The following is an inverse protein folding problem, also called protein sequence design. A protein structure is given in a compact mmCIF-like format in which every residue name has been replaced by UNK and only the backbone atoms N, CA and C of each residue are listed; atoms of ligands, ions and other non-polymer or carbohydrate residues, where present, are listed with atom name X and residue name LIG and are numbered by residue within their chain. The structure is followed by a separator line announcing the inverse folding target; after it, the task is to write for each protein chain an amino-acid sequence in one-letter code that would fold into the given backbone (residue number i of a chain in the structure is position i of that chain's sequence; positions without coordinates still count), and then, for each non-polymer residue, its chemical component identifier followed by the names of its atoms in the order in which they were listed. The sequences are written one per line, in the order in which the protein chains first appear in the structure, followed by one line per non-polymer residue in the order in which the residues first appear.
data_IF_893291723063
#
_entry.id   IF_893291723063
#
_cell.length_a   1.000
_cell.length_b   1.000
_cell.length_c   1.000
_cell.angle_alpha   90.00
_cell.angle_beta   90.00
_cell.angle_gamma   90.00
#
_symmetry.space_group_name_H-M   'P 1'
#
loop_
_entity.id
_entity.type
_entity.pdbx_description
1 polymer ?
#
# COMPACT_ATOMS: atom_id res chain seq x y z
N UNK A 1 -4.43 -6.54 8.34
CA UNK A 1 -4.78 -6.05 9.26
C UNK A 1 -5.70 -5.08 8.56
N UNK A 2 -6.37 -4.14 8.94
CA UNK A 2 -6.74 -2.47 8.63
C UNK A 2 -7.21 -1.56 9.52
N UNK A 3 -6.48 -0.51 9.10
CA UNK A 3 -6.70 0.66 10.09
C UNK A 3 -6.83 1.77 9.59
N UNK A 4 -7.68 2.74 9.58
CA UNK A 4 -7.48 4.55 10.02
C UNK A 4 -8.31 5.08 10.57
N UNK A 5 -7.19 6.24 11.08
CA UNK A 5 -7.70 7.43 12.13
C UNK A 5 -7.39 8.88 11.67
N UNK A 6 -8.65 9.63 11.94
CA UNK A 6 -7.86 11.18 11.05
C UNK A 6 -6.67 11.41 11.55
N UNK A 7 -6.30 12.37 10.60
CA UNK A 7 -4.72 12.67 10.55
C UNK A 7 -4.05 13.54 11.80
N UNK A 8 -5.26 14.44 12.34
CA UNK A 8 -4.86 15.32 13.36
C UNK A 8 -4.37 14.17 14.73
N UNK A 9 -5.07 12.88 14.83
CA UNK A 9 -4.66 11.34 15.61
C UNK A 9 -3.53 10.92 15.18
N UNK A 10 -2.71 11.40 14.29
CA UNK A 10 -1.99 10.49 13.81
C UNK A 10 -0.24 11.45 13.83
N UNK A 11 -0.27 12.00 14.81
CA UNK A 11 0.90 12.34 15.30
C UNK A 11 2.03 11.60 15.95
N UNK A 12 3.20 11.69 15.42
CA UNK A 12 4.82 10.52 16.14
C UNK A 12 4.09 10.12 17.51
N UNK A 13 3.51 8.97 17.80
CA UNK A 13 3.68 8.52 18.81
C UNK A 13 4.50 8.33 19.90
N UNK A 14 5.91 8.23 19.20
CA UNK A 14 7.35 8.71 19.55
C UNK A 14 8.11 10.19 18.99
N UNK A 15 8.16 10.82 20.16
CA UNK A 15 8.88 12.62 19.76
C UNK A 15 10.38 12.05 19.64
N UNK A 16 10.56 12.98 18.20
CA UNK A 16 11.86 12.22 17.77
C UNK A 16 12.24 11.27 16.97
N UNK A 17 10.79 10.52 16.61
CA UNK A 17 11.18 8.74 15.32
C UNK A 17 11.38 9.47 14.30
N UNK A 18 10.92 10.63 14.00
CA UNK A 18 11.06 11.21 12.53
C UNK A 18 12.94 12.14 12.34
N UNK A 19 13.58 12.03 13.59
CA UNK A 19 14.93 12.32 13.43
C UNK A 19 15.80 10.94 13.03
N UNK A 20 16.55 11.47 11.83
CA UNK A 20 17.54 10.37 11.17
C UNK A 20 18.22 9.57 11.73
N UNK A 21 18.72 10.19 12.67
CA UNK A 21 20.08 9.32 13.68
C UNK A 21 19.77 7.88 13.97
N UNK A 22 18.85 7.28 13.77
CA UNK A 22 18.85 5.35 14.00
C UNK A 22 18.22 4.90 13.31
N UNK A 23 17.83 5.12 11.83
CA UNK A 23 17.08 4.88 11.28
C UNK A 23 17.58 3.11 10.56
N UNK A 24 16.98 2.31 10.83
CA UNK A 24 17.20 0.88 10.21
C UNK A 24 17.33 0.33 8.46
N UNK A 25 17.66 1.58 7.91
CA UNK A 25 17.18 1.45 6.70
C UNK A 25 17.72 0.38 6.00
N UNK A 26 19.29 -0.27 6.53
CA UNK A 26 19.93 -1.30 5.28
C UNK A 26 19.22 -2.33 5.98
N UNK A 27 18.96 -2.64 6.90
CA UNK A 27 18.16 -3.41 7.36
C UNK A 27 16.37 -3.88 6.53
N UNK A 28 15.93 -2.67 6.43
CA UNK A 28 14.54 -2.42 5.99
C UNK A 28 14.73 -2.87 4.35
N UNK A 29 16.19 -2.26 3.72
CA UNK A 29 16.54 -3.12 2.45
C UNK A 29 16.49 -4.25 2.45
N UNK A 30 17.51 -5.01 3.15
CA UNK A 30 17.82 -6.39 3.48
C UNK A 30 16.62 -7.22 2.97
N UNK A 31 15.21 -6.89 4.23
CA UNK A 31 13.79 -8.07 4.56
C UNK A 31 12.87 -6.97 3.55
N UNK A 32 13.09 -5.94 2.37
CA UNK A 32 11.79 -5.74 1.79
C UNK A 32 12.51 -4.86 0.41
N UNK A 33 11.37 -4.61 -0.22
CA UNK A 33 11.40 -3.50 -0.85
C UNK A 33 10.47 -2.38 -0.63
N UNK A 34 10.56 -1.49 -0.44
CA UNK A 34 10.06 -0.21 -0.16
C UNK A 34 9.87 1.09 -0.96
N UNK A 35 9.04 1.53 -1.46
CA UNK A 35 8.49 2.27 -2.44
C UNK A 35 6.90 3.12 -2.31
N UNK A 36 7.28 4.59 -2.67
CA UNK A 36 6.26 5.43 -1.99
C UNK A 36 5.31 5.34 -3.60
N UNK A 37 3.84 5.65 -3.58
CA UNK A 37 3.16 6.08 -4.48
C UNK A 37 2.10 7.49 -3.86
N UNK A 38 1.82 7.94 -5.18
CA UNK A 38 0.81 9.19 -5.07
C UNK A 38 -0.26 8.57 -5.38
N UNK A 39 -1.79 9.32 -5.09
CA UNK A 39 -3.11 9.12 -5.78
C UNK A 39 -3.28 10.72 -6.01
N UNK A 40 -3.82 11.27 -7.13
CA UNK A 40 -4.12 12.28 -7.30
C UNK A 40 -5.92 12.30 -7.15
N UNK A 41 -6.30 12.79 -6.38
CA UNK A 41 -8.38 12.80 -5.84
C UNK A 41 -9.12 13.17 -7.20
N UNK A 42 -8.72 14.41 -7.68
CA UNK A 42 -8.86 14.94 -8.80
C UNK A 42 -9.30 13.92 -10.73
N UNK A 43 -8.32 13.47 -10.44
CA UNK A 43 -8.32 12.52 -11.41
C UNK A 43 -8.43 11.25 -11.02
N UNK A 44 -8.50 10.60 -9.80
CA UNK A 44 -8.85 8.98 -9.40
C UNK A 44 -7.83 8.12 -9.83
N UNK A 45 -6.54 8.91 -10.30
CA UNK A 45 -5.30 7.70 -10.94
C UNK A 45 -4.40 8.04 -9.14
N UNK A 46 -3.79 6.95 -9.81
CA UNK A 46 -2.40 6.84 -8.58
C UNK A 46 -1.18 6.17 -9.02
N UNK A 47 -0.35 7.19 -8.97
CA UNK A 47 1.38 6.65 -9.44
C UNK A 47 2.14 6.18 -8.40
N UNK A 48 2.29 4.95 -8.95
CA UNK A 48 3.44 3.87 -8.33
C UNK A 48 4.91 4.26 -8.91
N UNK A 49 5.89 3.58 -8.31
CA UNK A 49 7.22 3.22 -8.56
C UNK A 49 7.17 2.08 -8.96
N UNK A 50 8.57 1.88 -9.38
CA UNK A 50 8.85 1.26 -10.99
C UNK A 50 8.42 -0.23 -10.10
N UNK A 51 9.29 -0.63 -8.63
CA UNK A 51 9.25 -2.10 -8.42
C UNK A 51 7.38 -2.27 -7.88
N UNK A 52 6.83 -1.46 -7.68
CA UNK A 52 5.62 -1.48 -7.16
C UNK A 52 4.35 -2.03 -7.98
N UNK A 53 5.00 -0.90 -9.46
CA UNK A 53 3.99 -1.19 -10.75
C UNK A 53 4.13 -2.73 -10.86
N UNK A 54 5.69 -3.27 -11.09
CA UNK A 54 5.48 -4.50 -11.62
C UNK A 54 5.49 -5.77 -10.79
N UNK A 55 5.13 -5.70 -9.34
CA UNK A 55 4.69 -6.65 -8.70
C UNK A 55 3.30 -6.74 -8.32
N UNK A 56 2.66 -5.45 -8.75
CA UNK A 56 0.97 -5.61 -8.76
C UNK A 56 0.75 -5.82 -10.41
N UNK A 57 2.01 -6.15 -11.36
CA UNK A 57 1.64 -6.89 -12.53
C UNK A 57 0.91 -5.93 -13.06
N UNK A 58 1.19 -4.82 -13.36
CA UNK A 58 0.42 -3.50 -13.86
C UNK A 58 1.27 -3.20 -14.71
N UNK A 59 1.03 -2.80 -15.95
CA UNK A 59 1.54 -2.60 -17.68
C UNK A 59 2.16 -1.13 -17.89
N UNK A 60 1.63 -0.35 -16.43
CA UNK A 60 2.45 1.41 -16.52
C UNK A 60 2.26 1.20 -14.60
N UNK A 61 3.11 2.67 -14.08
CA UNK A 61 3.42 2.77 -13.15
C UNK A 61 2.04 3.95 -12.99
N UNK A 62 0.98 4.36 -14.07
CA UNK A 62 -0.35 4.92 -13.83
C UNK A 62 -1.45 4.16 -13.88
N UNK A 63 -1.95 3.89 -12.71
CA UNK A 63 -3.24 3.69 -12.92
C UNK A 63 -4.32 3.46 -12.39
N UNK A 64 -5.58 3.87 -12.11
CA UNK A 64 -6.97 3.86 -11.23
C UNK A 64 -6.72 2.89 -10.27
N UNK A 65 -7.48 3.23 -8.98
CA UNK A 65 -7.68 2.54 -8.18
C UNK A 65 -8.27 0.80 -7.99
N UNK A 66 -9.33 1.21 -8.91
CA UNK A 66 -9.90 0.04 -8.98
C UNK A 66 -8.69 -0.89 -9.80
N UNK A 67 -7.58 -0.88 -10.36
CA UNK A 67 -7.06 -1.40 -11.08
C UNK A 67 -5.71 -2.37 -10.07
N UNK A 68 -5.64 -1.70 -9.05
CA UNK A 68 -4.79 -1.92 -8.08
C UNK A 68 -5.07 -2.69 -6.98
N UNK A 69 -6.46 -2.42 -7.19
CA UNK A 69 -6.95 -3.11 -5.71
C UNK A 69 -7.90 -5.15 -6.54
N UNK A 70 -7.32 -4.71 -7.93
CA UNK A 70 -7.58 -6.15 -8.56
C UNK A 70 -6.24 -7.10 -8.49
N UNK A 71 -5.18 -6.58 -8.02
CA UNK A 71 -4.32 -7.48 -7.44
C UNK A 71 -3.98 -7.83 -6.56
N UNK A 72 -5.10 -7.53 -5.39
CA UNK A 72 -5.48 -7.85 -4.20
C UNK A 72 -6.04 -9.25 -4.00
N UNK A 73 -5.52 -10.23 -3.08
CA UNK A 73 -6.45 -11.15 -2.27
C UNK A 73 -7.87 -10.88 -2.09
N UNK A 74 -8.97 -11.61 -2.84
CA UNK A 74 -10.78 -11.29 -2.95
C UNK A 74 -11.28 -11.13 -1.85
N UNK A 75 -10.28 -11.72 -0.62
CA UNK A 75 -11.28 -11.52 0.86
C UNK A 75 -10.80 -9.94 1.56
N UNK A 76 -10.03 -9.47 0.80
CA UNK A 76 -9.15 -7.87 1.03
C UNK A 76 -9.89 -7.00 0.68
N UNK A 77 -10.61 -7.16 -0.63
CA UNK A 77 -10.56 -6.10 -1.79
C UNK A 77 -11.47 -5.00 -1.41
N UNK A 78 -12.53 -5.71 -0.84
CA UNK A 78 -13.91 -4.90 0.16
C UNK A 78 -13.42 -3.47 1.08
N UNK A 79 -12.84 -4.34 1.68
CA UNK A 79 -12.10 -3.58 2.82
C UNK A 79 -10.91 -2.47 2.85
N UNK A 80 -9.93 -2.61 1.41
CA UNK A 80 -9.11 -1.80 0.88
C UNK A 80 -9.88 -0.79 0.19
N UNK A 81 -10.31 -1.05 -0.83
CA UNK A 81 -11.47 -0.02 -1.16
C UNK A 81 -11.93 0.85 -0.06
N UNK A 82 -12.74 0.25 0.73
CA UNK A 82 -13.91 1.08 1.60
C UNK A 82 -12.66 2.46 2.63
N UNK A 83 -11.30 1.92 2.74
CA UNK A 83 -10.07 2.12 3.28
C UNK A 83 -10.04 3.81 2.38
N UNK A 84 -9.55 3.41 0.96
CA UNK A 84 -9.45 4.75 0.39
C UNK A 84 -10.32 5.47 0.29
N UNK A 85 -11.95 5.18 -0.18
CA UNK A 85 -12.84 6.11 -0.27
C UNK A 85 -12.95 6.68 1.20
N UNK A 86 -12.60 6.37 2.60
CA UNK A 86 -12.54 7.32 3.78
C UNK A 86 -11.55 7.89 3.61
N UNK A 87 -10.33 7.74 3.63
CA UNK A 87 -9.20 8.41 3.15
C UNK A 87 -9.11 9.60 2.11
N UNK A 88 -10.31 9.15 1.18
CA UNK A 88 -10.37 10.38 0.09
C UNK A 88 -11.73 11.47 0.56
N UNK A 89 -12.15 11.50 1.48
CA UNK A 89 -13.23 12.01 1.91
C UNK A 89 -12.98 13.18 3.18
N UNK A 90 -11.64 12.39 4.19
CA UNK A 90 -11.67 12.80 5.01
C UNK A 90 -9.86 12.91 5.44
N UNK A 91 -9.48 14.08 5.53
CA UNK A 91 -8.08 14.12 6.20
C UNK A 91 -7.46 12.92 6.99
N UNK A 92 -7.00 11.91 6.76
CA UNK A 92 -6.84 10.31 7.43
C UNK A 92 -5.37 10.01 7.01
N UNK A 93 -4.89 9.48 8.02
CA UNK A 93 -3.83 8.58 7.41
C UNK A 93 -4.36 6.92 8.05
N UNK A 94 -4.34 6.30 7.26
CA UNK A 94 -4.52 4.41 6.95
C UNK A 94 -3.15 3.61 6.96
N UNK A 95 -3.78 2.53 7.05
CA UNK A 95 -2.15 1.48 7.33
C UNK A 95 -3.22 0.01 6.81
N UNK A 96 -3.12 -0.76 5.81
CA UNK A 96 -3.00 -2.52 5.53
C UNK A 96 -1.80 -2.84 5.37
N UNK A 97 -2.50 -4.18 5.18
CA UNK A 97 -1.64 -5.62 5.20
C UNK A 97 -2.79 -6.70 3.96
N UNK A 98 -2.40 -7.02 2.91
CA UNK A 98 -2.33 -7.67 1.93
C UNK A 98 -1.86 -9.20 1.28
N UNK A 99 -2.16 -9.50 0.25
CA UNK A 99 -1.63 -9.82 -0.41
C UNK A 99 -1.88 -9.75 -1.96
N UNK A 100 -0.41 -9.64 -2.62
CA UNK A 100 -0.79 -9.14 -4.34
C UNK A 100 -0.71 -11.05 -4.35
N UNK A 101 -1.99 -11.43 -5.65
CA UNK A 101 -1.82 -12.29 -6.42
C UNK A 101 -1.49 -12.40 -8.04
N UNK A 102 -0.16 -12.85 -7.59
CA UNK A 102 0.95 -12.80 -9.28
C UNK A 102 -0.20 -13.62 -10.48
N UNK A 103 0.39 -13.35 -11.85
CA UNK A 103 -0.11 -13.72 -12.92
C UNK A 103 0.15 -14.90 -12.83
N UNK A 104 1.40 -15.70 -12.37
CA UNK A 104 1.93 -16.71 -12.25
C UNK A 104 2.30 -17.64 -11.37
N UNK A 105 1.03 -17.33 -10.30
CA UNK A 105 0.64 -18.26 -9.30
C UNK A 105 1.36 -18.00 -7.61
N UNK A 106 2.64 -16.85 -8.22
CA UNK A 106 2.87 -16.70 -6.85
C UNK A 106 1.97 -15.57 -6.08
N UNK A 107 2.34 -15.80 -4.79
CA UNK A 107 1.46 -14.41 -4.01
C UNK A 107 2.52 -13.49 -3.14
N UNK A 108 2.32 -12.17 -3.15
CA UNK A 108 3.54 -11.78 -2.60
C UNK A 108 2.81 -10.25 -1.54
N UNK A 109 3.31 -11.25 -0.26
CA UNK A 109 2.90 -9.85 1.16
C UNK A 109 2.97 -8.33 0.65
N UNK A 110 2.18 -7.95 1.08
CA UNK A 110 2.03 -6.00 0.77
C UNK A 110 1.46 -5.22 2.01
N UNK A 111 2.36 -4.64 2.70
CA UNK A 111 2.03 -3.49 3.48
C UNK A 111 1.98 -2.47 3.18
N UNK A 112 0.69 -1.56 3.75
CA UNK A 112 0.64 -0.54 2.87
C UNK A 112 0.52 0.74 3.93
N UNK A 113 1.19 1.77 4.07
CA UNK A 113 0.86 2.82 5.03
C UNK A 113 0.58 4.08 4.18
N UNK A 114 -0.44 5.20 3.85
CA UNK A 114 -0.49 6.24 3.31
C UNK A 114 -1.21 7.10 4.59
N UNK A 115 -1.44 8.43 3.62
CA UNK A 115 -2.70 9.58 4.11
C UNK A 115 -2.85 10.38 3.19
N UNK A 116 -4.04 10.96 3.26
CA UNK A 116 -4.56 11.75 2.43
C UNK A 116 -4.35 13.40 3.00
N UNK A 117 -3.99 14.34 2.18
CA UNK A 117 -3.73 15.81 2.45
C UNK A 117 -4.76 16.82 1.58
N UNK A 118 -4.78 17.70 2.08
CA UNK A 118 -5.29 19.02 0.66
C UNK A 118 -6.88 18.79 0.62
N UNK A 119 -7.87 18.16 1.74
CA UNK A 119 -8.89 17.99 1.47
C UNK A 119 -9.93 19.23 1.58
N UNK A 120 -8.97 20.24 2.24
CA UNK A 120 -9.81 21.76 2.84
C UNK A 120 -9.75 22.81 1.66
N UNK A 121 -8.80 22.08 0.66
CA UNK A 121 -8.55 23.28 -0.31
C UNK A 121 -9.32 23.21 -1.30
N UNK A 122 -10.03 24.39 -2.04
CA UNK A 122 -10.99 24.02 -3.20
C UNK A 122 -10.95 23.06 -4.35
N UNK A 123 -9.35 22.49 -5.11
CA UNK A 123 -9.68 21.86 -5.90
C UNK A 123 -7.96 21.18 -6.13
N UNK A 124 -7.50 20.16 -5.13
CA UNK A 124 -6.23 19.65 -5.16
C UNK A 124 -6.12 18.50 -3.78
N UNK A 125 -6.84 17.40 -3.34
CA UNK A 125 -6.55 16.63 -2.48
C UNK A 125 -5.80 15.94 -3.27
N UNK A 126 -4.97 15.20 -2.52
CA UNK A 126 -4.21 14.04 -2.78
C UNK A 126 -3.90 13.01 -1.16
N UNK A 127 -3.32 11.66 -2.29
CA UNK A 127 -3.01 10.96 -1.20
C UNK A 127 -1.43 10.48 -1.42
N UNK A 128 -0.60 10.23 -0.49
CA UNK A 128 0.72 9.52 -0.72
C UNK A 128 0.76 8.55 0.49
N UNK A 129 1.70 7.50 0.25
CA UNK A 129 2.38 6.63 0.87
C UNK A 129 3.32 5.86 0.70
N UNK A 130 3.56 4.41 1.02
CA UNK A 130 4.36 3.77 1.48
C UNK A 130 3.90 2.36 0.97
N UNK A 131 4.55 1.42 0.28
CA UNK A 131 4.56 -0.07 0.03
C UNK A 131 5.65 -0.54 0.16
N UNK A 132 5.51 -1.32 1.05
CA UNK A 132 6.42 -2.17 1.34
C UNK A 132 6.43 -3.18 1.39
N UNK A 133 6.97 -4.64 0.63
CA UNK A 133 7.00 -5.72 -0.14
C UNK A 133 7.91 -6.37 0.72
N UNK A 134 7.53 -7.72 1.60
CA UNK A 134 8.79 -8.40 2.06
C UNK A 134 8.97 -9.18 0.82
N UNK A 135 10.33 -9.17 1.27
CA UNK A 135 11.40 -10.21 0.00
C UNK A 135 11.47 -11.74 -0.25
N UNK A 136 10.41 -12.19 0.40
CA UNK A 136 9.70 -13.47 0.50
C UNK A 136 8.50 -14.06 -0.41
N UNK A 137 8.15 -15.11 -1.50
CA UNK A 137 7.33 -15.55 -1.85
C UNK A 137 6.46 -16.20 -0.83
N UNK A 138 4.70 -16.61 -0.88
CA UNK A 138 3.78 -17.00 -0.62
C UNK A 138 3.83 -18.36 -1.92
N UNK A 139 3.81 -19.75 -1.86
CA UNK A 139 3.71 -20.78 -2.65
C UNK A 139 1.85 -20.36 -3.19
N UNK A 140 1.56 -20.79 -3.79
CA UNK A 140 0.12 -20.56 -4.38
C UNK A 140 -0.75 -21.78 -4.17
N UNK A 141 -1.61 -22.54 -3.12
CA UNK A 141 -2.50 -23.29 -2.54
C UNK A 141 -2.74 -24.56 -3.45
N UNK A 142 -1.70 -24.95 -4.56
CA UNK A 142 -1.93 -25.93 -5.36
C UNK A 142 -0.35 -26.57 -5.19
N UNK A 143 -0.54 -27.76 -4.74
CA UNK A 143 0.18 -29.40 -4.55
C UNK A 143 1.10 -29.14 -3.55
N UNK A 144 0.35 -28.72 -1.95
CA UNK A 144 0.49 -30.22 -0.64
C UNK A 144 -0.57 -31.01 -0.98
N UNK A 145 -0.36 -32.03 -2.47
CA UNK A 145 -0.64 -32.99 -2.63
C UNK A 145 0.48 -34.36 -2.49
N UNK A 146 0.47 -35.33 -1.64
CA UNK A 146 1.25 -36.62 -1.90
C UNK A 146 2.72 -36.22 -1.89
N UNK A 147 3.39 -36.81 -0.52
CA UNK A 147 4.33 -38.04 -0.11
C UNK A 147 3.86 -38.78 0.90
N UNK A 148 2.87 -39.83 0.90
CA UNK A 148 3.12 -40.88 1.69
C UNK A 148 4.18 -41.96 0.81
#
# INVERSE_FOLDING_TARGET
MFKIAKANAALPLMPGSLEDANQNHEMLAQFSISESWIGDLSSGMLRLGEWSGMLHGLSAQECGLLSLIRCYDTKDRSHILELFEQAATLNSSFCFSTTIIMRNGFRQPLFCMGESNGLEEKYSGSMSGVFIFPRFKLEGARQITSRR
#
